data_IF_386548874484
#
_entry.id   IF_386548874484
#
_cell.length_a   1.000
_cell.length_b   1.000
_cell.length_c   1.000
_cell.angle_alpha   90.00
_cell.angle_beta   90.00
_cell.angle_gamma   90.00
#
_symmetry.space_group_name_H-M   'P 1'
#
loop_
_entity.id
_entity.type
_entity.pdbx_description
1 polymer ?
#
# COMPACT_ATOMS: atom_id res chain seq x y z
N UNK A 1 11.16 1.10 -9.59
CA UNK A 1 10.91 -0.19 -8.13
C UNK A 1 10.16 0.75 -7.44
N UNK A 2 8.87 0.41 -7.11
CA UNK A 2 8.42 1.17 -5.26
C UNK A 2 8.81 0.24 -4.18
N UNK A 3 9.60 0.21 -3.47
CA UNK A 3 9.71 -0.39 -2.66
C UNK A 3 8.58 0.38 -0.93
N UNK A 4 8.14 -0.60 -0.49
CA UNK A 4 7.04 -0.32 0.66
C UNK A 4 7.39 -1.85 1.79
N UNK A 5 7.65 -1.53 2.65
CA UNK A 5 7.57 -2.35 3.79
C UNK A 5 6.43 -2.70 4.28
N UNK A 6 5.77 -3.99 4.13
CA UNK A 6 4.63 -4.46 4.86
C UNK A 6 4.86 -5.97 4.84
N UNK A 7 5.10 -6.83 5.56
CA UNK A 7 5.35 -8.02 5.19
C UNK A 7 6.03 -8.02 4.40
N UNK A 8 6.95 -8.00 3.97
CA UNK A 8 8.08 -8.12 2.46
C UNK A 8 7.62 -8.65 0.70
N UNK A 9 6.26 -7.82 0.92
CA UNK A 9 5.25 -7.67 0.23
C UNK A 9 5.93 -6.29 -1.03
N UNK A 10 6.26 -7.32 -2.10
CA UNK A 10 6.83 -6.23 -3.14
C UNK A 10 5.63 -5.78 -4.36
N UNK A 11 5.21 -4.61 -4.71
CA UNK A 11 4.39 -4.31 -5.54
C UNK A 11 5.53 -3.10 -6.88
N UNK A 12 5.10 -4.71 -7.78
CA UNK A 12 5.15 -4.29 -9.38
C UNK A 12 4.65 -3.80 -9.86
N UNK A 13 4.10 -2.26 -10.22
CA UNK A 13 3.66 -1.46 -11.18
C UNK A 13 4.58 -1.63 -12.90
N UNK A 14 3.25 -1.64 -13.60
CA UNK A 14 3.29 -2.03 -15.24
C UNK A 14 2.95 -1.01 -15.85
N UNK A 15 4.61 0.01 -16.57
CA UNK A 15 4.56 0.91 -17.09
C UNK A 15 3.48 0.67 -18.39
N UNK A 16 3.37 -0.09 -19.07
CA UNK A 16 2.97 -0.71 -20.20
C UNK A 16 1.34 -1.81 -19.26
N UNK A 17 0.26 -1.12 -20.12
CA UNK A 17 -0.25 -2.59 -19.50
C UNK A 17 -0.61 -3.81 -19.89
N UNK A 18 -0.59 -4.28 -18.95
CA UNK A 18 -0.32 -5.91 -19.66
C UNK A 18 -1.67 -6.49 -19.81
N UNK A 19 -3.08 -6.20 -19.86
CA UNK A 19 -4.39 -6.26 -19.69
C UNK A 19 -4.81 -6.70 -18.51
N UNK A 20 -5.89 -7.20 -18.32
CA UNK A 20 -6.57 -7.19 -17.31
C UNK A 20 -5.91 -8.06 -16.32
N UNK A 21 -5.64 -8.63 -15.11
CA UNK A 21 -5.35 -9.20 -14.23
C UNK A 21 -5.93 -10.56 -14.11
N UNK A 22 -4.90 -11.40 -14.37
CA UNK A 22 -5.42 -12.95 -15.17
C UNK A 22 -5.61 -13.56 -14.28
N UNK A 23 -5.71 -13.47 -12.20
CA UNK A 23 -6.96 -13.80 -11.52
C UNK A 23 -6.93 -12.56 -10.12
N UNK A 24 -7.66 -12.64 -9.27
CA UNK A 24 -7.56 -12.12 -8.35
C UNK A 24 -6.66 -12.57 -6.68
N UNK A 25 -5.51 -11.58 -6.56
CA UNK A 25 -4.50 -11.89 -5.69
C UNK A 25 -4.66 -10.59 -4.60
N UNK A 26 -3.65 -11.08 -3.59
CA UNK A 26 -3.71 -10.19 -2.29
C UNK A 26 -3.25 -8.65 -2.49
N UNK A 27 -2.40 -8.46 -3.72
CA UNK A 27 -1.85 -7.54 -4.10
C UNK A 27 -2.98 -6.61 -5.14
N UNK A 28 -3.25 -7.08 -5.82
CA UNK A 28 -3.73 -6.64 -7.21
C UNK A 28 -2.63 -6.81 -7.94
N UNK A 29 -3.19 -6.26 -9.68
CA UNK A 29 -2.43 -5.93 -10.47
C UNK A 29 -2.34 -4.35 -10.72
N UNK A 30 -1.39 -3.66 -10.82
CA UNK A 30 -0.89 -2.49 -10.93
C UNK A 30 -0.33 -1.82 -12.11
N UNK A 31 -1.55 -0.53 -12.93
CA UNK A 31 -0.84 -0.51 -14.42
C UNK A 31 -0.51 1.14 -13.86
N UNK A 32 0.61 1.62 -14.03
CA UNK A 32 0.96 2.79 -14.06
C UNK A 32 0.94 3.70 -15.41
N UNK A 33 1.16 5.00 -15.53
CA UNK A 33 1.20 6.05 -16.74
C UNK A 33 1.70 7.43 -16.00
N UNK A 34 1.69 7.86 -16.74
CA UNK A 34 2.49 9.43 -16.56
C UNK A 34 0.84 10.44 -16.83
N UNK A 35 0.69 11.19 -16.46
CA UNK A 35 0.08 12.65 -16.41
C UNK A 35 0.48 14.09 -15.96
N UNK A 36 1.70 14.18 -17.10
CA UNK A 36 2.31 15.22 -16.58
C UNK A 36 3.36 14.90 -15.70
N UNK A 37 3.63 15.64 -14.83
CA UNK A 37 4.61 15.33 -13.51
C UNK A 37 4.06 14.28 -12.41
N UNK A 38 2.62 13.60 -12.45
CA UNK A 38 2.00 13.24 -12.01
C UNK A 38 1.93 11.50 -12.36
N UNK A 39 2.84 10.65 -11.41
CA UNK A 39 2.53 9.25 -11.71
C UNK A 39 0.97 9.12 -11.50
N UNK A 40 0.16 8.29 -12.43
CA UNK A 40 -1.18 7.71 -12.04
C UNK A 40 -1.00 6.25 -11.80
N UNK A 41 -1.50 5.51 -11.22
CA UNK A 41 -1.61 3.83 -10.63
C UNK A 41 -2.91 3.61 -10.61
N UNK A 42 -3.43 2.83 -11.33
CA UNK A 42 -4.79 1.87 -11.64
C UNK A 42 -4.33 0.53 -10.71
N UNK A 43 -4.77 0.03 -10.10
CA UNK A 43 -4.90 -0.95 -9.32
C UNK A 43 -6.50 -1.95 -9.10
N UNK A 44 -6.75 -2.85 -9.70
CA UNK A 44 -7.49 -3.81 -9.69
C UNK A 44 -7.03 -5.62 -9.69
N UNK A 45 -7.91 -6.52 -9.84
CA UNK A 45 -7.88 -7.48 -9.52
C UNK A 45 -7.43 -8.04 -7.98
N UNK A 46 -7.48 -7.40 -6.93
CA UNK A 46 -7.91 -7.82 -5.57
C UNK A 46 -8.45 -8.67 -5.44
N UNK A 47 -8.22 -9.54 -4.19
CA UNK A 47 -9.16 -10.17 -3.69
C UNK A 47 -9.45 -9.80 -2.38
N UNK A 48 -10.94 -10.64 -1.84
CA UNK A 48 -11.68 -10.03 -0.99
C UNK A 48 -11.31 -10.53 0.57
N UNK A 49 -9.96 -10.93 1.01
CA UNK A 49 -9.86 -11.56 1.33
C UNK A 49 -8.90 -10.69 2.52
N UNK A 50 -8.68 -9.59 2.15
CA UNK A 50 -7.67 -8.52 3.22
C UNK A 50 -8.70 -7.38 3.71
N UNK A 51 -7.95 -6.98 5.21
CA UNK A 51 -8.28 -5.95 5.48
C UNK A 51 -8.37 -4.54 4.46
N UNK A 52 -9.51 -3.78 4.19
CA UNK A 52 -9.22 -2.50 3.65
C UNK A 52 -8.91 -1.39 4.25
N UNK A 53 -8.68 -1.26 5.57
CA UNK A 53 -8.14 -0.21 6.41
C UNK A 53 -7.72 -1.06 7.81
N UNK A 54 -7.05 0.20 8.64
CA UNK A 54 -6.75 -0.41 9.83
C UNK A 54 -7.10 -0.54 10.99
N UNK A 55 -8.92 -0.27 10.52
CA UNK A 55 -10.17 -0.56 11.56
C UNK A 55 -10.63 -1.32 11.18
N UNK A 56 -10.38 -2.46 10.73
CA UNK A 56 -10.79 -3.54 9.91
C UNK A 56 -11.88 -3.35 8.84
N UNK A 57 -12.42 -2.51 8.65
CA UNK A 57 -12.98 -2.44 7.18
C UNK A 57 -12.97 -3.12 6.14
N UNK A 58 -13.82 -3.52 5.68
CA UNK A 58 -13.49 -4.45 3.97
C UNK A 58 -13.72 -3.98 2.79
N UNK A 59 -13.43 -4.84 1.75
CA UNK A 59 -13.61 -4.51 0.37
C UNK A 59 -14.19 -5.90 -0.37
N UNK A 60 -14.80 -5.69 -1.50
CA UNK A 60 -14.86 -6.89 -2.62
C UNK A 60 -13.76 -6.58 -3.25
N UNK A 61 -13.56 -7.67 -4.24
CA UNK A 61 -12.87 -7.98 -5.20
C UNK A 61 -13.21 -7.14 -6.35
N UNK A 62 -14.26 -6.21 -6.14
CA UNK A 62 -14.38 -5.24 -7.37
C UNK A 62 -13.76 -3.82 -7.20
N UNK A 63 -13.02 -4.06 -5.98
CA UNK A 63 -12.46 -3.06 -5.43
C UNK A 63 -11.35 -2.50 -6.25
N UNK A 64 -11.49 -1.13 -7.21
CA UNK A 64 -10.87 -0.39 -7.74
C UNK A 64 -10.07 0.75 -7.27
N UNK A 65 -8.79 0.93 -7.21
CA UNK A 65 -7.68 1.92 -6.61
C UNK A 65 -7.09 2.78 -7.75
N UNK A 66 -7.38 4.16 -7.55
CA UNK A 66 -6.93 4.70 -8.35
C UNK A 66 -5.94 6.01 -7.62
N UNK A 67 -4.87 5.81 -7.69
CA UNK A 67 -3.76 6.37 -6.94
C UNK A 67 -3.09 7.49 -7.94
N UNK A 68 -2.80 8.46 -7.45
CA UNK A 68 -2.21 9.99 -8.27
C UNK A 68 -0.90 10.67 -6.90
N UNK A 69 0.42 10.74 -7.60
CA UNK A 69 1.49 10.87 -6.68
C UNK A 69 2.19 11.59 -7.89
N UNK A 70 2.00 13.16 -7.08
CA UNK A 70 2.79 14.73 -7.80
C UNK A 70 3.57 14.92 -7.11
N UNK A 71 4.85 14.87 -7.67
CA UNK A 71 5.64 15.78 -6.62
C UNK A 71 5.54 17.47 -6.14
N UNK A 72 5.28 17.75 -4.90
CA UNK A 72 5.33 19.29 -4.48
C UNK A 72 6.39 19.94 -4.22
N UNK A 73 7.49 19.28 -4.01
CA UNK A 73 8.94 19.68 -3.72
C UNK A 73 10.05 18.60 -3.68
N UNK A 74 11.40 18.83 -3.55
CA UNK A 74 12.68 18.14 -3.62
C UNK A 74 12.31 16.72 -2.05
N UNK A 75 11.50 17.37 -1.18
CA UNK A 75 10.50 16.49 -0.22
C UNK A 75 9.54 15.78 -0.11
N UNK A 76 8.72 16.66 -0.31
CA UNK A 76 7.15 16.26 -0.45
C UNK A 76 6.66 15.75 -1.66
N UNK A 77 5.43 14.59 -1.48
CA UNK A 77 4.49 14.23 -2.50
C UNK A 77 3.13 14.76 -2.11
N UNK A 78 2.46 15.54 -2.92
CA UNK A 78 0.77 15.25 -3.24
C UNK A 78 -0.06 13.69 -3.39
N UNK A 79 -0.40 12.77 -2.00
CA UNK A 79 -0.71 11.91 -2.54
C UNK A 79 -2.87 11.78 -2.88
N UNK A 80 -2.86 11.49 -3.95
CA UNK A 80 -4.55 11.22 -3.60
C UNK A 80 -4.88 9.65 -3.93
N UNK A 81 -5.72 9.27 -3.28
CA UNK A 81 -6.33 7.41 -3.57
C UNK A 81 -8.00 7.79 -4.21
N UNK A 82 -8.60 7.79 -5.10
CA UNK A 82 -9.50 7.72 -5.32
C UNK A 82 -10.11 6.21 -5.39
N UNK A 83 -11.13 5.51 -4.24
CA UNK A 83 -11.94 4.25 -4.51
C UNK A 83 -13.35 4.11 -4.37
N UNK A 84 -13.47 2.74 -5.67
CA UNK A 84 -14.36 2.73 -5.84
C UNK A 84 -14.67 1.02 -5.87
N UNK A 85 -15.69 1.01 -5.00
CA UNK A 85 -16.10 -0.62 -4.85
C UNK A 85 -17.49 -0.65 -5.32
N UNK A 86 -18.25 -0.83 -6.02
CA UNK A 86 -19.60 -1.08 -6.33
C UNK A 86 -20.46 -1.96 -5.46
N UNK A 87 -19.91 -2.87 -4.87
CA UNK A 87 -20.70 -4.25 -3.73
C UNK A 87 -20.54 -3.23 -2.43
N UNK A 88 -19.47 -2.61 -2.08
CA UNK A 88 -19.33 -2.24 -0.87
C UNK A 88 -19.72 -0.58 -0.04
N UNK A 89 -19.21 0.47 -1.31
CA UNK A 89 -18.94 1.64 -1.11
C UNK A 89 -20.49 1.96 -2.01
N UNK A 90 -21.39 2.71 -1.22
CA UNK A 90 -22.28 3.69 -1.76
C UNK A 90 -21.79 4.80 -2.92
N UNK A 91 -20.91 5.13 -3.36
CA UNK A 91 -20.03 5.98 -4.23
C UNK A 91 -18.80 5.82 -4.52
N UNK A 92 -17.78 6.65 -5.49
CA UNK A 92 -16.14 6.24 -5.36
C UNK A 92 -16.48 7.67 -4.21
N UNK A 93 -14.91 7.65 -3.59
CA UNK A 93 -14.74 8.57 -2.68
C UNK A 93 -13.44 8.73 -3.06
N UNK A 94 -12.64 9.76 -2.17
CA UNK A 94 -11.22 10.14 -2.25
C UNK A 94 -10.24 10.37 -0.50
N UNK A 95 -8.97 9.91 -0.74
CA UNK A 95 -7.88 10.52 0.03
C UNK A 95 -7.08 11.45 -0.52
N UNK A 96 -6.52 11.92 0.59
CA UNK A 96 -5.38 13.07 0.22
C UNK A 96 -4.64 12.70 1.31
N UNK A 97 -3.01 13.20 1.30
CA UNK A 97 -2.31 13.43 2.53
C UNK A 97 -0.79 13.84 1.52
N UNK A 98 -0.19 14.87 2.23
CA UNK A 98 1.22 14.75 2.03
C UNK A 98 1.92 13.41 2.45
N UNK A 99 2.65 13.33 1.43
CA UNK A 99 3.87 12.34 1.60
C UNK A 99 5.08 13.32 2.10
N UNK A 100 5.96 12.63 2.86
CA UNK A 100 7.33 13.15 3.14
C UNK A 100 8.25 12.19 3.07
N UNK A 101 9.33 12.42 1.92
CA UNK A 101 10.41 11.98 1.61
C UNK A 101 11.54 11.93 3.04
N UNK A 102 11.62 10.64 3.31
CA UNK A 102 13.25 10.18 4.81
C UNK A 102 13.99 10.74 4.48
N UNK A 103 14.83 11.99 4.69
CA UNK A 103 15.90 12.69 4.61
C UNK A 103 17.10 12.25 5.28
N UNK A 104 18.14 12.19 5.11
CA UNK A 104 19.31 12.05 6.04
C UNK A 104 20.31 10.76 5.78
N UNK A 105 21.58 10.73 5.89
CA UNK A 105 22.25 9.68 5.71
C UNK A 105 22.03 7.87 6.45
N UNK A 106 21.15 8.51 7.53
CA UNK A 106 20.73 7.50 8.36
C UNK A 106 19.13 7.00 8.33
N UNK A 107 18.82 7.88 7.18
CA UNK A 107 17.40 7.32 6.23
C UNK A 107 17.75 5.31 5.73
N UNK A 108 16.77 5.12 6.50
CA UNK A 108 16.34 3.33 6.22
C UNK A 108 14.91 3.24 6.19
N UNK A 109 15.18 2.19 5.23
CA UNK A 109 13.78 1.66 5.08
C UNK A 109 13.35 0.97 6.44
N UNK A 110 12.54 1.06 7.20
CA UNK A 110 12.61 0.37 8.23
C UNK A 110 11.80 -1.05 7.80
N UNK A 111 11.95 -2.00 9.10
CA UNK A 111 11.41 -3.19 8.82
C UNK A 111 9.92 -3.41 9.18
N UNK A 112 9.15 -3.69 8.60
CA UNK A 112 7.80 -3.72 9.25
C UNK A 112 7.50 -5.23 9.97
N UNK A 113 8.29 -5.64 10.46
CA UNK A 113 8.01 -6.27 11.45
C UNK A 113 7.49 -6.39 13.17
N UNK A 114 6.12 -6.29 12.46
CA UNK A 114 5.18 -6.49 13.11
C UNK A 114 4.95 -7.77 14.21
N UNK A 115 5.43 -8.51 13.89
CA UNK A 115 5.35 -10.01 14.50
C UNK A 115 6.71 -10.23 15.70
N UNK A 116 8.24 -9.51 15.28
CA UNK A 116 8.86 -9.28 16.56
C UNK A 116 8.75 -8.94 17.42
N UNK A 117 8.35 -7.75 17.70
CA UNK A 117 7.54 -6.82 18.22
C UNK A 117 6.12 -7.63 18.92
N UNK A 118 5.68 -8.04 18.55
CA UNK A 118 4.17 -8.91 19.31
C UNK A 118 4.45 -9.87 19.72
N UNK A 119 5.86 -10.80 19.42
CA UNK A 119 6.12 -12.11 20.15
C UNK A 119 7.07 -12.02 21.08
N UNK A 120 7.79 -10.52 21.05
CA UNK A 120 8.56 -9.64 22.72
C UNK A 120 7.48 -9.69 23.46
N UNK A 121 5.85 -8.58 23.16
CA UNK A 121 5.11 -8.79 23.76
C UNK A 121 4.25 -9.91 24.59
N UNK A 122 3.98 -10.73 24.08
CA UNK A 122 2.99 -12.13 23.92
C UNK A 122 4.11 -12.99 24.36
N UNK A 123 4.99 -13.74 23.94
CA UNK A 123 6.04 -14.40 24.39
C UNK A 123 7.17 -14.15 24.48
N UNK A 124 7.74 -13.02 25.41
CA UNK A 124 9.25 -12.68 25.54
C UNK A 124 9.31 -12.98 26.70
N UNK A 125 8.31 -13.68 27.76
CA UNK A 125 8.25 -14.57 28.98
C UNK A 125 8.57 -16.25 28.71
N UNK A 126 8.94 -16.64 27.69
CA UNK A 126 9.09 -17.81 27.16
C UNK A 126 10.43 -17.80 26.87
N UNK A 127 11.12 -16.59 26.86
CA UNK A 127 12.74 -16.36 25.96
C UNK A 127 13.15 -17.70 26.71
N UNK A 128 14.15 -18.26 26.41
CA UNK A 128 15.46 -18.66 26.68
C UNK A 128 16.53 -17.47 27.73
N UNK A 129 16.45 -16.34 27.33
CA UNK A 129 17.04 -15.57 28.20
C UNK A 129 16.03 -13.88 27.26
N UNK A 130 15.23 -13.56 28.69
CA UNK A 130 14.00 -12.64 28.64
C UNK A 130 15.31 -11.35 28.22
N UNK A 131 14.32 -10.28 27.57
CA UNK A 131 14.83 -8.59 27.48
C UNK A 131 14.53 -8.24 28.99
N UNK A 132 14.92 -7.60 29.59
CA UNK A 132 14.44 -6.71 30.71
C UNK A 132 13.78 -5.71 30.62
#
# INVERSE_FOLDING_TARGET
FFAYEYAGAVRDIHLRDPGPAPLDSWMGQSVGSWDGDTLVIETTGQNDLTWFDRAGNFHSEDLRVVERFTPTSSHTLAYEATLEDPKVFTRPWKIRMTLYRLVGDDALLQRFNCIEFVEELIYGHLRKEPLD
#
